data_IF_763940189457
#
_entry.id   IF_763940189457
#
_cell.length_a   1.000
_cell.length_b   1.000
_cell.length_c   1.000
_cell.angle_alpha   90.00
_cell.angle_beta   90.00
_cell.angle_gamma   90.00
#
_symmetry.space_group_name_H-M   'P 1'
#
loop_
_entity.id
_entity.type
_entity.pdbx_description
1 polymer ?
#
# COMPACT_ATOMS: atom_id res chain seq x y z
N UNK A 1 8.87 1.59 -4.79
CA UNK A 1 8.28 2.86 -4.15
C UNK A 1 7.05 2.96 -3.32
N UNK A 2 6.38 2.04 -3.84
CA UNK A 2 5.10 1.75 -3.18
C UNK A 2 4.91 0.68 -2.18
N UNK A 3 5.60 -0.12 -2.49
CA UNK A 3 6.02 -1.50 -1.09
C UNK A 3 6.42 -1.05 0.16
N UNK A 4 7.87 0.45 0.06
CA UNK A 4 8.41 0.58 0.71
C UNK A 4 7.55 1.75 1.87
N UNK A 5 6.39 1.91 1.42
CA UNK A 5 5.26 3.21 1.63
C UNK A 5 4.80 2.37 2.76
N UNK A 6 4.13 1.20 1.96
CA UNK A 6 3.54 -0.13 3.16
C UNK A 6 4.32 -0.22 3.70
N UNK A 7 5.08 -0.65 4.70
CA UNK A 7 6.46 -0.94 4.96
C UNK A 7 6.64 0.14 6.25
N UNK A 8 6.81 1.42 6.15
CA UNK A 8 6.82 2.62 6.85
C UNK A 8 5.24 2.73 7.74
N UNK A 9 4.74 2.71 7.12
CA UNK A 9 3.06 2.98 7.69
C UNK A 9 2.92 1.94 8.01
N UNK A 10 3.22 0.57 8.38
CA UNK A 10 2.66 -0.65 9.17
C UNK A 10 3.72 -0.31 10.36
N UNK A 11 4.77 -0.16 10.27
CA UNK A 11 5.84 0.33 11.34
C UNK A 11 5.21 1.70 12.32
N UNK A 12 4.51 2.39 11.59
CA UNK A 12 4.06 4.12 11.89
C UNK A 12 2.47 3.41 13.02
N UNK A 13 1.76 2.24 12.16
CA UNK A 13 0.87 1.90 12.45
C UNK A 13 0.94 1.20 14.23
N UNK A 14 1.79 0.21 14.38
CA UNK A 14 2.12 -0.49 15.29
C UNK A 14 2.27 0.77 16.57
N UNK A 15 2.79 1.94 16.58
CA UNK A 15 2.99 3.23 17.45
C UNK A 15 1.20 3.39 18.01
N UNK A 16 0.84 3.39 17.21
CA UNK A 16 -0.76 4.08 16.89
C UNK A 16 -1.62 2.99 18.03
N UNK A 17 -2.50 4.06 18.29
CA UNK A 17 -4.34 3.25 19.10
C UNK A 17 -5.13 3.19 18.39
N UNK A 18 -6.18 3.15 18.53
CA UNK A 18 -7.61 3.37 18.03
C UNK A 18 -7.81 3.92 16.88
N UNK A 19 -8.31 5.19 16.60
CA UNK A 19 -8.81 5.82 15.52
C UNK A 19 -7.48 6.29 14.70
N UNK A 20 -6.77 6.79 15.38
CA UNK A 20 -5.40 6.93 14.36
C UNK A 20 -4.73 5.85 13.40
N UNK A 21 -4.61 4.82 14.41
CA UNK A 21 -3.99 3.33 13.97
C UNK A 21 -5.49 2.96 12.78
N UNK A 22 -6.35 3.45 12.88
CA UNK A 22 -7.61 2.55 11.79
C UNK A 22 -7.58 3.08 10.67
N UNK A 23 -6.82 4.89 10.73
CA UNK A 23 -6.83 5.56 9.42
C UNK A 23 -5.55 5.18 8.72
N UNK A 24 -4.74 5.07 9.16
CA UNK A 24 -2.90 4.83 8.79
C UNK A 24 -3.63 3.26 8.32
N UNK A 25 -3.59 2.54 9.03
CA UNK A 25 -4.09 0.98 8.19
C UNK A 25 -4.83 1.06 6.93
N UNK A 26 -5.98 1.71 7.19
CA UNK A 26 -6.76 2.60 5.37
C UNK A 26 -6.15 3.07 4.26
N UNK A 27 -5.16 3.83 4.96
CA UNK A 27 -4.47 4.63 4.19
C UNK A 27 -3.20 3.29 3.66
N UNK A 28 -3.01 2.57 4.54
CA UNK A 28 -2.19 1.50 3.64
C UNK A 28 -2.85 0.24 2.71
N UNK A 29 -4.19 -0.08 3.19
CA UNK A 29 -5.05 -0.76 2.17
C UNK A 29 -5.30 0.13 0.90
N UNK A 30 -5.66 1.28 0.97
CA UNK A 30 -5.36 2.25 -0.77
C UNK A 30 -4.29 2.02 -1.30
N UNK A 31 -3.33 2.16 -0.62
CA UNK A 31 -1.93 1.73 -1.46
C UNK A 31 -1.54 0.79 -1.77
N UNK A 32 -1.82 -1.00 -1.10
CA UNK A 32 -1.74 -2.00 -1.76
C UNK A 32 -2.79 -1.92 -3.07
N UNK A 33 -4.16 -1.56 -2.97
CA UNK A 33 -4.93 -1.77 -4.08
C UNK A 33 -4.67 -0.52 -5.20
N UNK A 34 -3.91 0.55 -4.65
CA UNK A 34 -3.04 1.19 -5.74
C UNK A 34 -1.80 0.47 -6.78
N UNK A 35 -1.27 -0.36 -6.02
CA UNK A 35 -0.04 -0.97 -6.31
C UNK A 35 -0.40 -2.42 -7.29
N UNK A 36 -1.84 -2.78 -6.69
CA UNK A 36 -2.33 -4.14 -7.63
C UNK A 36 -2.60 -3.44 -9.12
N UNK A 37 -3.39 -2.90 -9.08
CA UNK A 37 -4.00 -1.64 -10.34
C UNK A 37 -2.74 -1.54 -10.96
N UNK A 38 -1.68 -1.10 -10.56
CA UNK A 38 -0.33 -0.71 -11.67
C UNK A 38 -0.05 -1.54 -12.31
N UNK A 39 0.10 -3.03 -11.12
CA UNK A 39 0.64 -3.98 -11.85
C UNK A 39 -0.16 -4.60 -12.73
N UNK A 40 -1.50 -4.66 -13.14
CA UNK A 40 -2.39 -4.90 -13.74
C UNK A 40 -2.28 -4.23 -14.90
N UNK A 41 -2.08 -3.03 -14.87
CA UNK A 41 -1.71 -2.04 -15.84
C UNK A 41 -0.65 -2.34 -16.55
N UNK A 42 0.94 -2.39 -16.19
CA UNK A 42 1.81 -3.00 -16.57
C UNK A 42 2.13 -4.25 -17.04
N UNK A 43 1.70 -4.95 -16.52
CA UNK A 43 1.53 -6.27 -17.30
C UNK A 43 0.52 -6.65 -18.19
N UNK A 44 -0.13 -5.75 -18.22
CA UNK A 44 -1.08 -5.58 -19.77
C UNK A 44 -0.29 -4.55 -21.09
N UNK A 45 0.66 -3.93 -20.42
CA UNK A 45 0.95 -2.88 -21.49
C UNK A 45 2.28 -3.37 -21.95
N UNK A 46 2.96 -4.18 -21.17
CA UNK A 46 4.63 -4.76 -21.08
C UNK A 46 3.99 -5.99 -20.46
N UNK A 47 4.13 -7.30 -21.34
CA UNK A 47 3.86 -8.33 -20.54
C UNK A 47 5.03 -8.93 -20.75
N UNK A 48 5.48 -9.19 -19.53
CA UNK A 48 6.92 -9.50 -18.74
C UNK A 48 7.02 -11.12 -19.59
N UNK A 49 8.14 -10.88 -20.30
CA UNK A 49 8.81 -11.82 -21.43
C UNK A 49 8.92 -13.08 -20.80
#
# INVERSE_FOLDING_TARGET
>A
MLESATVCAYDCAEQLDGHARKQVLAVVQMIEIAQLLVDEALNRECPAA
#
